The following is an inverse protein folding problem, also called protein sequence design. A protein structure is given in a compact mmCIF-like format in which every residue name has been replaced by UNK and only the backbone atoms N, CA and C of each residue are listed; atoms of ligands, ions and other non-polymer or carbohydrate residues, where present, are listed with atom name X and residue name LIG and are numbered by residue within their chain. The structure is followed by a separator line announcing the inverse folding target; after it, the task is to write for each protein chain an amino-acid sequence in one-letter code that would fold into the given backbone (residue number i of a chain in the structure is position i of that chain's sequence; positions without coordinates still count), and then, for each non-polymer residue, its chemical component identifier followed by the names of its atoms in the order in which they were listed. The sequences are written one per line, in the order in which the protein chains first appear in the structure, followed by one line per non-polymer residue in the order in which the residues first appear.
data_IF_115447063305
#
_entry.id   IF_115447063305
#
_cell.length_a   1.000
_cell.length_b   1.000
_cell.length_c   1.000
_cell.angle_alpha   90.00
_cell.angle_beta   90.00
_cell.angle_gamma   90.00
#
_symmetry.space_group_name_H-M   'P 1'
#
loop_
_entity.id
_entity.type
_entity.pdbx_description
1 polymer ?
#
# COMPACT_ATOMS: atom_id res chain seq x y z
N UNK A 1 -0.40 22.79 6.43
CA UNK A 1 -1.23 22.88 8.24
C UNK A 1 -1.58 21.47 8.08
N UNK A 2 -1.46 20.38 8.63
CA UNK A 2 -1.32 18.89 8.65
C UNK A 2 -2.69 19.01 10.10
N UNK A 3 -3.73 18.81 9.38
CA UNK A 3 -4.90 18.50 10.48
C UNK A 3 -4.63 16.96 10.41
N UNK A 4 -4.15 16.84 11.89
CA UNK A 4 -3.96 15.52 12.35
C UNK A 4 -5.18 15.05 13.17
N UNK A 5 -6.83 14.81 12.33
CA UNK A 5 -7.55 14.72 12.97
C UNK A 5 -7.35 13.71 14.03
N UNK A 6 -7.64 14.83 14.87
CA UNK A 6 -7.82 14.05 16.38
C UNK A 6 -8.25 12.75 16.74
N UNK A 7 -9.36 12.37 15.71
CA UNK A 7 -10.14 11.04 16.32
C UNK A 7 -9.29 10.15 15.93
N UNK A 8 -9.05 10.25 14.74
CA UNK A 8 -8.02 9.01 14.10
C UNK A 8 -6.81 8.19 15.51
N UNK A 9 -6.38 9.37 16.35
CA UNK A 9 -5.68 9.02 17.35
C UNK A 9 -5.73 8.81 18.54
N UNK A 10 -7.38 8.58 18.67
CA UNK A 10 -8.27 8.00 19.81
C UNK A 10 -8.92 6.57 19.71
N UNK A 11 -9.30 5.98 20.54
CA UNK A 11 -9.40 4.86 20.83
C UNK A 11 -10.65 4.45 20.67
N UNK A 12 -11.43 5.13 21.08
CA UNK A 12 -12.87 5.14 19.98
C UNK A 12 -13.98 4.09 20.81
N UNK A 13 -13.50 3.95 21.64
CA UNK A 13 -14.36 3.10 22.83
C UNK A 13 -13.83 1.74 22.49
N UNK A 14 -12.60 1.52 22.05
CA UNK A 14 -12.18 -0.17 21.84
C UNK A 14 -11.16 0.04 23.66
N UNK A 15 -10.77 -1.29 23.87
CA UNK A 15 -10.11 -1.95 25.03
C UNK A 15 -8.86 -0.99 24.58
N UNK A 16 -8.18 -1.75 23.67
CA UNK A 16 -6.77 -1.23 23.11
C UNK A 16 -6.67 -0.95 21.45
N UNK A 17 -5.77 0.05 21.10
CA UNK A 17 -5.95 0.61 19.84
C UNK A 17 -5.37 -0.34 18.64
N UNK A 18 -4.85 -1.62 19.49
CA UNK A 18 -4.44 -2.74 18.60
C UNK A 18 -5.74 -3.67 17.87
N UNK A 19 -6.76 -3.56 18.90
CA UNK A 19 -8.13 -4.11 18.36
C UNK A 19 -8.86 -3.01 17.59
N UNK A 20 -8.78 -2.05 17.58
CA UNK A 20 -9.30 -1.01 17.22
C UNK A 20 -8.77 -1.14 15.69
N UNK A 21 -7.79 -1.14 15.94
CA UNK A 21 -6.90 -0.81 14.51
C UNK A 21 -6.79 -2.38 13.38
N UNK A 22 -7.41 -3.00 13.96
CA UNK A 22 -7.08 -4.50 13.68
C UNK A 22 -9.20 -4.90 13.25
N UNK A 23 -9.68 -4.14 13.68
CA UNK A 23 -11.65 -3.93 13.41
C UNK A 23 -11.00 -2.83 12.39
N UNK A 24 -10.83 -1.92 12.28
CA UNK A 24 -10.86 -0.98 11.57
C UNK A 24 -10.26 -1.10 9.21
N UNK A 25 -9.61 -2.42 9.82
CA UNK A 25 -9.03 -2.68 8.56
C UNK A 25 -9.97 -2.89 7.25
N UNK A 26 -11.00 -3.30 7.39
CA UNK A 26 -12.00 -3.23 6.58
C UNK A 26 -12.03 -1.87 5.41
N UNK A 27 -12.38 -1.02 6.87
CA UNK A 27 -12.26 0.48 6.27
C UNK A 27 -10.85 1.22 5.39
N UNK A 28 -9.76 0.69 6.62
CA UNK A 28 -8.33 1.15 6.00
C UNK A 28 -8.39 0.43 4.55
N UNK A 29 -8.21 -0.67 4.18
CA UNK A 29 -8.28 -1.31 2.86
C UNK A 29 -9.36 -0.29 1.49
N UNK A 30 -10.51 0.07 2.39
CA UNK A 30 -11.41 0.68 1.35
C UNK A 30 -10.97 2.38 0.92
N UNK A 31 -10.14 2.51 1.81
CA UNK A 31 -9.70 3.95 1.80
C UNK A 31 -8.37 3.95 1.23
N UNK A 32 -8.09 2.68 1.22
CA UNK A 32 -6.55 2.75 0.23
C UNK A 32 -6.66 2.45 -1.02
N UNK A 33 -8.01 2.09 -1.36
CA UNK A 33 -8.41 1.89 -2.75
C UNK A 33 -9.46 3.19 -3.38
N UNK A 34 -9.99 3.81 -2.72
CA UNK A 34 -10.59 4.95 -3.02
C UNK A 34 -9.88 5.91 -3.50
N UNK A 35 -10.34 6.54 -4.77
CA UNK A 35 -10.27 7.57 -5.63
C UNK A 35 -8.87 6.82 -6.40
N UNK A 36 -8.81 5.85 -6.34
CA UNK A 36 -7.37 4.77 -7.25
C UNK A 36 -8.24 4.48 -8.62
N UNK A 37 -9.46 4.55 -8.94
CA UNK A 37 -9.97 4.02 -10.09
C UNK A 37 -10.45 5.31 -11.35
N UNK A 38 -10.34 4.95 -12.25
CA UNK A 38 -10.63 6.18 -13.13
C UNK A 38 -12.35 5.62 -13.31
N UNK A 39 -12.73 6.54 -14.12
CA UNK A 39 -14.66 6.16 -14.60
C UNK A 39 -15.06 4.96 -15.37
N UNK A 40 -14.00 4.62 -15.60
CA UNK A 40 -13.75 3.29 -16.51
C UNK A 40 -13.51 1.69 -15.63
N UNK A 41 -13.52 2.06 -14.99
CA UNK A 41 -12.86 1.11 -13.49
C UNK A 41 -11.60 0.90 -13.54
N UNK A 42 -10.68 1.35 -14.14
CA UNK A 42 -9.41 1.01 -14.42
C UNK A 42 -8.56 1.76 -13.15
N UNK A 43 -7.43 0.95 -12.69
CA UNK A 43 -6.86 1.47 -11.81
C UNK A 43 -6.11 2.55 -12.31
N UNK A 44 -6.25 3.99 -11.79
CA UNK A 44 -6.05 4.91 -11.91
C UNK A 44 -4.64 5.75 -10.70
N UNK A 45 -3.56 5.71 -10.91
CA UNK A 45 -2.21 6.30 -9.68
C UNK A 45 -2.00 7.50 -10.33
N UNK A 46 -3.17 8.39 -10.35
CA UNK A 46 -2.79 9.91 -10.39
C UNK A 46 -1.68 10.37 -9.94
N UNK A 47 -1.15 10.37 -8.48
CA UNK A 47 -0.31 10.71 -7.78
C UNK A 47 1.27 10.24 -8.35
N UNK A 48 1.09 9.08 -8.94
CA UNK A 48 2.28 8.70 -9.50
C UNK A 48 2.82 9.39 -10.50
N UNK A 49 4.15 10.34 -10.65
CA UNK A 49 4.49 11.20 -11.60
C UNK A 49 5.25 10.05 -12.27
N UNK A 50 5.57 8.51 -12.73
CA UNK A 50 6.16 7.72 -13.52
C UNK A 50 5.69 7.68 -14.91
N UNK A 51 5.78 7.92 -15.99
CA UNK A 51 5.14 7.72 -16.98
C UNK A 51 5.61 6.29 -17.00
N UNK A 52 4.38 5.62 -17.97
CA UNK A 52 4.13 3.95 -18.20
C UNK A 52 5.06 3.38 -19.04
N UNK A 53 5.62 4.23 -19.93
CA UNK A 53 6.78 4.06 -20.69
C UNK A 53 8.20 3.85 -19.35
N UNK A 54 8.09 4.34 -18.35
CA UNK A 54 9.18 3.95 -18.13
C UNK A 54 9.35 2.85 -16.68
N UNK A 55 8.18 2.70 -16.36
CA UNK A 55 7.15 1.73 -15.74
C UNK A 55 7.62 0.49 -16.31
N UNK A 56 7.27 0.07 -17.84
CA UNK A 56 7.56 -0.86 -18.60
C UNK A 56 9.12 -1.51 -18.98
N UNK A 57 10.26 0.08 -18.75
CA UNK A 57 11.39 -0.32 -18.68
C UNK A 57 12.05 -0.68 -17.57
N UNK A 58 11.28 -1.25 -16.35
CA UNK A 58 11.79 -1.60 -15.32
C UNK A 58 11.95 -3.06 -15.25
N UNK A 59 13.09 -3.86 -15.12
CA UNK A 59 13.91 -4.89 -15.05
C UNK A 59 14.03 -6.15 -13.87
N UNK A 60 14.33 -4.86 -12.90
CA UNK A 60 14.33 -5.40 -11.53
C UNK A 60 13.64 -4.73 -10.63
N UNK A 61 13.03 -5.35 -9.37
CA UNK A 61 12.85 -4.40 -8.19
C UNK A 61 13.53 -4.73 -7.04
N UNK A 62 13.69 -3.69 -6.13
CA UNK A 62 14.26 -3.35 -4.68
C UNK A 62 13.65 -3.15 -3.90
N UNK A 63 13.04 -3.80 -2.95
CA UNK A 63 12.03 -3.44 -1.53
C UNK A 63 12.82 -3.54 -0.86
N UNK A 64 12.91 -1.97 0.49
CA UNK A 64 13.70 -1.86 1.31
C UNK A 64 12.62 -1.63 2.61
N UNK A 65 12.96 -2.08 3.69
CA UNK A 65 11.79 -2.09 4.89
C UNK A 65 12.25 -3.14 5.98
N UNK A 66 12.21 -2.57 6.92
CA UNK A 66 12.37 -3.44 8.25
C UNK A 66 11.00 -3.76 8.99
N UNK A 67 11.30 -4.83 9.84
CA UNK A 67 10.21 -5.97 10.19
C UNK A 67 8.98 -5.96 9.68
N UNK A 68 7.52 -5.33 10.22
CA UNK A 68 6.38 -5.97 9.48
C UNK A 68 6.85 -5.56 8.17
N UNK A 69 7.11 -4.33 7.49
CA UNK A 69 7.21 -3.50 6.14
C UNK A 69 7.92 -4.41 5.34
N UNK A 70 8.76 -5.25 5.95
CA UNK A 70 9.23 -6.46 5.12
C UNK A 70 8.61 -7.13 4.46
N UNK A 71 7.98 -7.75 5.75
CA UNK A 71 6.99 -8.85 5.48
C UNK A 71 5.78 -8.45 4.33
N UNK A 72 5.62 -7.36 4.09
CA UNK A 72 4.55 -6.93 3.22
C UNK A 72 4.84 -7.00 2.22
N UNK A 73 6.46 -6.34 1.78
CA UNK A 73 7.48 -6.49 0.72
C UNK A 73 7.53 -7.81 0.02
N UNK A 74 7.76 -8.90 0.99
CA UNK A 74 8.07 -10.27 0.49
C UNK A 74 6.54 -10.85 -0.18
N UNK A 75 5.89 -10.54 0.66
CA UNK A 75 4.39 -10.57 -0.25
C UNK A 75 4.19 -10.28 -1.38
N UNK A 76 4.18 -8.92 -1.70
CA UNK A 76 4.36 -7.99 -2.65
C UNK A 76 5.05 -8.47 -3.52
N UNK A 77 6.31 -9.51 -3.31
CA UNK A 77 7.41 -9.99 -4.54
C UNK A 77 6.86 -10.99 -5.17
N UNK A 78 5.71 -12.13 -3.83
CA UNK A 78 4.80 -13.35 -5.04
C UNK A 78 3.91 -12.68 -6.17
N UNK A 79 3.48 -11.82 -5.84
CA UNK A 79 2.47 -11.30 -6.17
C UNK A 79 3.07 -10.20 -8.02
N UNK A 80 4.32 -9.42 -7.78
CA UNK A 80 4.75 -8.68 -9.00
C UNK A 80 5.54 -10.19 -9.55
N UNK A 81 6.39 -10.40 -9.45
CA UNK A 81 7.15 -11.66 -10.01
C UNK A 81 5.88 -12.51 -10.72
N UNK A 82 4.64 -12.91 -10.33
CA UNK A 82 3.93 -13.71 -10.85
C UNK A 82 3.22 -12.88 -11.96
N UNK A 83 2.97 -11.37 -11.78
CA UNK A 83 2.36 -10.50 -12.87
C UNK A 83 3.07 -9.94 -14.03
N UNK A 84 4.21 -9.42 -13.34
CA UNK A 84 5.36 -8.66 -14.01
C UNK A 84 6.39 -9.30 -14.47
N UNK A 85 6.56 -10.10 -14.13
CA UNK A 85 7.76 -11.14 -14.58
C UNK A 85 8.66 -10.67 -14.43
N UNK A 86 9.52 -9.61 -13.52
CA UNK A 86 10.79 -9.49 -13.36
C UNK A 86 10.69 -9.63 -11.70
N UNK A 87 12.29 -9.63 -11.53
CA UNK A 87 12.75 -10.25 -10.30
C UNK A 87 12.57 -9.04 -9.47
N UNK A 88 12.42 -9.58 -7.58
CA UNK A 88 12.50 -8.68 -7.05
C UNK A 88 13.00 -9.42 -5.53
N UNK A 89 14.25 -8.57 -5.09
CA UNK A 89 14.59 -8.87 -3.66
C UNK A 89 13.80 -7.87 -2.89
N UNK A 90 13.87 -8.64 -1.78
CA UNK A 90 13.68 -7.24 -0.59
C UNK A 90 14.37 -7.56 0.41
N UNK A 91 15.40 -6.42 0.81
CA UNK A 91 16.19 -6.03 2.01
C UNK A 91 15.80 -5.47 3.29
N UNK A 92 16.94 -5.66 4.28
CA UNK A 92 16.48 -5.59 5.73
C UNK A 92 17.15 -3.88 5.99
#
# INVERSE_FOLDING_TARGET
KIDFETETAEKGGWPTFMEKEISEQPKAIKATLEDRFDSTGHLALDELRIPTEVLRTIDKMIVVGCGTAAYAGQVARYAIEHWCRIPVEVEL
#
